data_IF_348400069624
#
_entry.id   IF_348400069624
#
_cell.length_a   1.000
_cell.length_b   1.000
_cell.length_c   1.000
_cell.angle_alpha   90.00
_cell.angle_beta   90.00
_cell.angle_gamma   90.00
#
_symmetry.space_group_name_H-M   'P 1'
#
loop_
_entity.id
_entity.type
_entity.pdbx_description
1 polymer ?
#
# COMPACT_ATOMS: atom_id res chain seq x y z
N UNK A 1 35.78 30.26 -3.36
CA UNK A 1 34.84 29.37 -2.12
C UNK A 1 33.18 29.32 -2.40
N UNK A 2 32.76 30.25 -3.38
CA UNK A 2 31.05 30.31 -3.37
C UNK A 2 30.55 29.59 -4.26
N UNK A 3 31.29 28.84 -5.28
CA UNK A 3 31.29 28.43 -6.68
C UNK A 3 30.95 27.11 -6.38
N UNK A 4 31.33 26.35 -5.54
CA UNK A 4 31.35 24.82 -5.31
C UNK A 4 30.11 24.16 -4.52
N UNK A 5 29.09 25.34 -4.70
CA UNK A 5 27.41 25.17 -3.73
C UNK A 5 26.70 25.09 -4.89
N UNK A 6 26.70 25.96 -5.92
CA UNK A 6 25.66 26.10 -6.75
C UNK A 6 26.19 24.63 -7.68
N UNK A 7 26.76 23.69 -7.56
CA UNK A 7 26.67 22.55 -8.11
C UNK A 7 26.18 21.69 -7.31
N UNK A 8 25.85 21.56 -6.05
CA UNK A 8 25.35 20.88 -5.20
C UNK A 8 23.45 20.74 -5.52
N UNK A 9 23.00 21.92 -6.15
CA UNK A 9 21.36 21.92 -6.54
C UNK A 9 20.97 21.28 -7.39
N UNK A 10 21.81 20.39 -8.36
CA UNK A 10 21.77 19.51 -9.24
C UNK A 10 20.79 18.18 -8.43
N UNK A 11 21.12 17.90 -7.32
CA UNK A 11 20.31 16.84 -6.54
C UNK A 11 19.19 17.34 -6.15
N UNK A 12 18.78 18.13 -6.39
CA UNK A 12 17.34 18.13 -5.49
C UNK A 12 16.29 18.02 -6.26
N UNK A 13 16.54 17.49 -7.90
CA UNK A 13 15.45 17.07 -8.65
C UNK A 13 15.75 16.01 -9.02
N UNK A 14 16.43 15.00 -8.34
CA UNK A 14 16.25 13.85 -8.59
C UNK A 14 14.96 12.99 -8.26
N UNK A 15 14.54 12.80 -9.57
CA UNK A 15 12.95 12.16 -9.31
C UNK A 15 12.67 11.10 -9.14
N UNK A 16 12.07 11.21 -7.94
CA UNK A 16 11.60 9.92 -6.66
C UNK A 16 10.67 9.48 -7.46
N UNK A 17 11.89 8.69 -8.30
CA UNK A 17 10.77 7.41 -9.28
C UNK A 17 10.05 6.53 -8.54
N UNK A 18 8.36 6.47 -8.28
CA UNK A 18 8.35 5.73 -7.11
C UNK A 18 7.88 4.43 -7.58
N UNK A 19 8.80 3.30 -7.03
CA UNK A 19 8.90 2.00 -7.10
C UNK A 19 7.60 1.27 -6.37
N UNK A 20 6.67 0.57 -7.14
CA UNK A 20 5.98 0.21 -6.31
C UNK A 20 6.60 -0.37 -5.27
N UNK A 21 6.29 -0.06 -3.67
CA UNK A 21 6.60 -0.71 -2.68
C UNK A 21 8.10 0.22 -2.06
N UNK A 22 8.81 1.39 -2.64
CA UNK A 22 9.74 2.40 -2.09
C UNK A 22 8.61 4.04 -1.57
N UNK A 23 7.95 4.14 -1.95
CA UNK A 23 6.88 5.31 -0.81
C UNK A 23 7.26 4.85 0.18
N UNK A 24 7.58 5.61 0.97
CA UNK A 24 7.89 5.59 2.86
C UNK A 24 7.02 6.93 2.76
N UNK A 25 5.72 7.13 3.75
CA UNK A 25 5.51 6.04 4.33
C UNK A 25 3.88 5.27 4.14
N UNK A 26 3.24 5.94 2.69
CA UNK A 26 2.12 5.89 2.46
C UNK A 26 1.42 4.34 2.04
N UNK A 27 2.62 3.50 1.19
CA UNK A 27 2.23 2.62 0.86
C UNK A 27 1.94 1.20 1.96
N UNK A 28 2.98 1.72 2.85
CA UNK A 28 2.95 1.25 4.28
C UNK A 28 1.47 1.01 4.90
N UNK A 29 1.58 1.99 5.47
CA UNK A 29 0.22 2.19 5.94
C UNK A 29 -0.95 1.97 5.38
N UNK A 30 -1.21 1.88 3.89
CA UNK A 30 -2.17 1.45 3.32
C UNK A 30 -2.29 0.02 3.17
N UNK A 31 -0.69 -1.10 2.83
CA UNK A 31 -0.81 -2.31 3.32
C UNK A 31 -1.28 -2.96 4.87
N UNK A 32 -0.83 -2.12 6.13
CA UNK A 32 -1.09 -1.93 7.02
C UNK A 32 -2.88 -2.03 7.10
N UNK A 33 -3.36 -1.08 6.70
CA UNK A 33 -4.94 -0.85 6.87
C UNK A 33 -5.62 -2.18 6.09
N UNK A 34 -5.30 -1.78 4.79
CA UNK A 34 -5.29 -3.03 4.00
C UNK A 34 -6.01 -4.69 4.76
N UNK A 35 -4.59 -5.13 5.22
CA UNK A 35 -4.63 -6.20 6.11
C UNK A 35 -5.61 -6.18 7.07
N UNK A 36 -5.65 -5.33 7.89
CA UNK A 36 -6.77 -4.61 8.88
C UNK A 36 -7.96 -5.10 8.13
N UNK A 37 -8.27 -5.09 7.25
CA UNK A 37 -10.01 -4.53 6.23
C UNK A 37 -9.81 -6.20 6.39
N UNK A 38 -8.44 -6.82 5.41
CA UNK A 38 -8.95 -8.17 4.92
C UNK A 38 -9.18 -9.32 6.28
N UNK A 39 -8.87 -9.16 7.86
CA UNK A 39 -9.37 -9.60 9.13
C UNK A 39 -10.51 -9.34 9.19
N UNK A 40 -10.81 -7.78 9.27
CA UNK A 40 -12.52 -8.01 9.37
C UNK A 40 -13.66 -8.83 8.31
N UNK A 41 -13.22 -8.68 7.02
CA UNK A 41 -13.97 -9.20 6.10
C UNK A 41 -13.39 -11.07 6.28
N UNK A 42 -12.57 -11.67 7.13
CA UNK A 42 -12.42 -12.82 6.84
C UNK A 42 -13.45 -12.92 8.26
N UNK A 43 -13.45 -12.34 9.50
CA UNK A 43 -14.65 -12.80 10.69
C UNK A 43 -15.76 -12.05 10.66
N UNK A 44 -15.87 -11.90 9.26
CA UNK A 44 -17.52 -11.36 9.23
C UNK A 44 -17.95 -12.54 7.76
N UNK A 45 -17.26 -13.13 7.11
CA UNK A 45 -17.83 -13.88 6.34
C UNK A 45 -17.69 -15.09 7.19
N UNK A 46 -16.77 -15.87 8.12
CA UNK A 46 -16.08 -16.67 8.90
C UNK A 46 -17.78 -16.92 9.69
N UNK A 47 -18.23 -15.78 10.04
CA UNK A 47 -19.42 -15.82 11.26
C UNK A 47 -20.38 -16.02 10.42
N UNK A 48 -20.70 -15.57 9.22
CA UNK A 48 -22.07 -16.27 7.98
C UNK A 48 -21.66 -17.44 7.38
N UNK A 49 -20.94 -18.04 7.97
CA UNK A 49 -21.00 -19.57 7.46
C UNK A 49 -20.18 -19.70 5.93
N UNK A 50 -19.40 -19.00 5.65
CA UNK A 50 -19.31 -18.65 3.92
C UNK A 50 -17.76 -18.46 3.92
N UNK A 51 -17.18 -19.10 5.14
CA UNK A 51 -15.31 -19.41 5.01
C UNK A 51 -15.03 -20.17 3.89
N UNK A 52 -16.21 -20.64 2.96
CA UNK A 52 -15.94 -21.56 1.53
C UNK A 52 -15.39 -20.42 0.71
N UNK A 53 -15.84 -19.19 0.52
CA UNK A 53 -15.77 -17.94 -0.44
C UNK A 53 -13.83 -17.43 -0.42
N UNK A 54 -13.52 -17.47 1.01
CA UNK A 54 -12.13 -17.71 1.17
C UNK A 54 -10.94 -18.41 0.48
N UNK A 55 -11.33 -19.84 0.18
CA UNK A 55 -10.56 -20.65 -1.04
C UNK A 55 -9.75 -20.36 -2.05
N UNK A 56 -9.13 -20.87 -2.58
CA UNK A 56 -7.70 -20.74 -1.50
C UNK A 56 -7.31 -19.98 -1.21
N UNK A 57 -6.82 -19.90 0.26
CA UNK A 57 -6.18 -18.95 1.40
C UNK A 57 -5.26 -17.85 0.55
N UNK A 58 -3.70 -19.14 -0.03
CA UNK A 58 -3.28 -18.23 -0.39
C UNK A 58 -2.94 -17.62 -1.66
N UNK A 59 -3.95 -17.51 -2.48
CA UNK A 59 -4.92 -16.46 -3.34
C UNK A 59 -5.77 -15.47 -3.05
N UNK A 60 -6.53 -15.40 -2.21
CA UNK A 60 -7.26 -14.85 -2.00
C UNK A 60 -6.95 -13.79 -0.88
N UNK A 61 -6.56 -14.10 0.16
CA UNK A 61 -6.00 -13.09 0.85
C UNK A 61 -4.96 -12.00 0.39
N UNK A 62 -3.59 -12.47 0.08
CA UNK A 62 -3.13 -11.27 -1.16
C UNK A 62 -3.67 -10.55 -1.96
N UNK A 63 -4.64 -11.27 -2.57
CA UNK A 63 -5.70 -10.76 -3.31
C UNK A 63 -5.99 -9.71 -2.96
N UNK A 64 -6.94 -9.79 -1.68
CA UNK A 64 -7.86 -8.68 -0.96
C UNK A 64 -6.99 -7.80 -0.46
N UNK A 65 -5.74 -8.01 0.31
CA UNK A 65 -4.75 -7.09 1.07
C UNK A 65 -4.13 -6.42 -0.28
N UNK A 66 -3.94 -6.74 -1.25
CA UNK A 66 -3.42 -5.80 -2.70
C UNK A 66 -4.83 -4.59 -2.66
N UNK A 67 -6.19 -5.01 -2.91
CA UNK A 67 -6.99 -4.58 -3.55
C UNK A 67 -7.59 -3.36 -2.20
N UNK A 68 -7.51 -3.71 -1.33
CA UNK A 68 -7.63 -2.96 0.04
C UNK A 68 -6.60 -1.66 -0.04
N UNK A 69 -5.52 -2.06 -0.08
CA UNK A 69 -4.24 -1.41 -0.20
C UNK A 69 -4.38 -0.37 -0.97
N UNK A 70 -4.56 -0.44 -2.21
CA UNK A 70 -4.74 0.30 -3.89
C UNK A 70 -6.52 1.15 -3.42
N UNK A 71 -7.17 0.56 -3.13
CA UNK A 71 -8.54 1.11 -2.53
C UNK A 71 -7.89 2.56 -1.75
N UNK A 72 -7.32 2.08 -0.39
CA UNK A 72 -7.05 3.00 0.35
C UNK A 72 -5.95 4.34 0.06
N UNK A 73 -4.90 3.67 -0.71
CA UNK A 73 -4.26 4.65 -1.24
C UNK A 73 -4.80 5.71 -2.33
N UNK A 74 -5.63 4.96 -3.30
CA UNK A 74 -6.81 6.34 -3.97
C UNK A 74 -7.38 7.43 -3.01
N UNK A 75 -7.75 6.78 -1.84
CA UNK A 75 -8.88 7.42 -0.83
C UNK A 75 -7.77 8.43 -0.37
N UNK A 76 -6.93 8.01 0.38
CA UNK A 76 -6.26 9.28 0.95
C UNK A 76 -5.00 9.95 0.67
N UNK A 77 -4.40 9.48 -0.82
CA UNK A 77 -3.35 9.81 -1.47
C UNK A 77 -3.54 10.66 -2.86
N UNK A 78 -4.50 9.95 -3.38
CA UNK A 78 -4.85 10.22 -4.98
C UNK A 78 -6.24 10.78 -5.39
N UNK A 79 -6.53 11.03 -3.95
CA UNK A 79 -8.50 11.87 -4.59
C UNK A 79 -7.69 13.54 -4.59
#
# INVERSE_FOLDING_TARGET
MLISCATLTACSDAPSVGVLGAYFPDWLICIAGGVLLVACVHVLLSKSGRGAWLAPPAIVYPALTVLFSIALWVAGFNL
#
